data_IF_285136197303
#
_entry.id   IF_285136197303
#
_cell.length_a   1.000
_cell.length_b   1.000
_cell.length_c   1.000
_cell.angle_alpha   90.00
_cell.angle_beta   90.00
_cell.angle_gamma   90.00
#
_symmetry.space_group_name_H-M   'P 1'
#
loop_
_entity.id
_entity.type
_entity.pdbx_description
1 polymer ?
#
# COMPACT_ATOMS: atom_id res chain seq x y z
N UNK A 1 -18.96 -19.29 7.18
CA UNK A 1 -17.66 -18.87 6.57
C UNK A 1 -17.05 -19.41 5.55
N UNK A 2 -16.96 -18.31 4.42
CA UNK A 2 -15.97 -18.49 3.40
C UNK A 2 -14.57 -18.54 3.62
N UNK A 3 -14.01 -19.36 3.30
CA UNK A 3 -12.67 -19.37 2.94
C UNK A 3 -12.23 -18.71 2.11
N UNK A 4 -10.84 -17.74 2.03
CA UNK A 4 -10.27 -16.99 1.71
C UNK A 4 -10.07 -17.93 0.47
N UNK A 5 -9.81 -17.90 -1.01
CA UNK A 5 -9.50 -18.59 -2.26
C UNK A 5 -8.10 -17.99 -1.71
N UNK A 6 -7.13 -18.56 -2.15
CA UNK A 6 -5.34 -17.69 -2.95
C UNK A 6 -5.88 -17.63 -4.16
N UNK A 7 -5.82 -16.19 -4.39
CA UNK A 7 -5.84 -15.38 -5.72
C UNK A 7 -4.71 -15.92 -6.40
N UNK A 8 -3.97 -16.68 -6.45
CA UNK A 8 -2.87 -17.16 -8.02
C UNK A 8 -3.51 -17.15 -8.91
N UNK A 9 -3.02 -16.44 -9.92
CA UNK A 9 -3.84 -16.32 -11.23
C UNK A 9 -3.97 -15.51 -11.95
N UNK A 10 -2.60 -14.71 -12.38
CA UNK A 10 -3.01 -14.13 -13.89
C UNK A 10 -3.55 -12.77 -13.21
N UNK A 11 -2.56 -11.56 -13.16
CA UNK A 11 -2.91 -10.12 -13.48
C UNK A 11 -2.16 -9.10 -12.49
N UNK A 12 -1.73 -9.57 -12.17
CA UNK A 12 -0.23 -8.65 -11.01
C UNK A 12 1.12 -8.57 -11.74
N UNK A 13 1.09 -7.54 -12.68
CA UNK A 13 2.00 -6.99 -13.64
C UNK A 13 2.41 -6.20 -13.07
N UNK A 14 3.45 -6.41 -12.12
CA UNK A 14 4.73 -6.40 -11.25
C UNK A 14 5.72 -6.66 -10.89
N UNK A 15 7.03 -6.66 -11.36
CA UNK A 15 7.98 -7.37 -10.84
C UNK A 15 8.10 -7.35 -9.55
N UNK A 16 8.05 -8.60 -8.88
CA UNK A 16 7.54 -9.40 -7.50
C UNK A 16 9.74 -9.44 -7.54
N UNK A 17 10.46 -8.26 -7.47
CA UNK A 17 11.75 -8.55 -6.52
C UNK A 17 11.22 -7.77 -5.00
N UNK A 18 11.11 -8.79 -4.12
CA UNK A 18 11.12 -8.68 -2.68
C UNK A 18 10.20 -7.76 -2.42
N UNK A 19 8.88 -7.86 -2.97
CA UNK A 19 7.52 -7.66 -2.35
C UNK A 19 7.10 -8.15 -0.75
N UNK A 20 8.04 -7.35 0.22
CA UNK A 20 7.57 -8.03 1.70
C UNK A 20 6.24 -7.51 2.42
N UNK A 21 5.49 -8.44 2.75
CA UNK A 21 4.04 -8.04 2.98
C UNK A 21 4.02 -7.24 4.32
N UNK A 22 2.76 -7.46 5.19
CA UNK A 22 2.49 -6.79 6.03
C UNK A 22 3.43 -6.50 7.84
N UNK A 23 4.12 -8.36 7.53
CA UNK A 23 5.14 -8.37 8.87
C UNK A 23 5.79 -7.33 8.83
N UNK A 24 6.53 -7.29 7.79
CA UNK A 24 7.52 -6.13 7.23
C UNK A 24 7.34 -5.01 7.63
N UNK A 25 6.17 -4.16 6.92
CA UNK A 25 5.73 -2.71 7.35
C UNK A 25 5.60 -2.41 8.43
N UNK A 26 4.42 -3.71 9.34
CA UNK A 26 4.87 -3.68 11.17
C UNK A 26 5.70 -3.40 11.42
N UNK A 27 7.16 -4.03 11.29
CA UNK A 27 8.29 -4.13 11.97
C UNK A 27 8.79 -2.32 11.63
N UNK A 28 8.83 -1.64 10.88
CA UNK A 28 9.01 -0.46 10.19
C UNK A 28 8.92 0.69 10.50
N UNK A 29 7.18 0.71 10.23
CA UNK A 29 5.98 1.42 10.13
C UNK A 29 5.22 0.77 11.51
N UNK A 30 5.48 0.37 12.74
CA UNK A 30 4.56 0.22 13.51
C UNK A 30 4.03 0.99 14.10
N UNK A 31 2.93 1.41 14.84
CA UNK A 31 2.37 2.08 15.78
C UNK A 31 1.87 2.07 16.59
N UNK A 32 1.44 3.04 17.73
CA UNK A 32 0.38 2.56 19.11
C UNK A 32 -0.27 4.40 18.74
N UNK A 33 -0.21 5.06 17.83
CA UNK A 33 -0.95 6.27 17.81
C UNK A 33 -2.33 5.81 17.07
N UNK A 34 -3.17 6.07 17.53
CA UNK A 34 -4.49 6.41 16.64
C UNK A 34 -4.86 7.14 15.89
N UNK A 35 -5.52 6.69 14.37
CA UNK A 35 -6.00 7.40 13.29
C UNK A 35 -6.22 8.91 13.97
N UNK A 36 -5.52 9.72 12.83
CA UNK A 36 -5.98 11.10 13.08
C UNK A 36 -6.56 11.68 11.67
N UNK A 37 -7.25 12.55 11.17
CA UNK A 37 -7.58 12.84 10.13
C UNK A 37 -9.01 12.07 9.59
N UNK A 38 -9.26 11.56 8.42
CA UNK A 38 -10.63 11.13 7.89
C UNK A 38 -10.31 9.55 8.24
N UNK A 39 -11.29 8.96 8.44
CA UNK A 39 -11.08 7.51 9.05
C UNK A 39 -12.11 6.78 8.02
N UNK A 40 -11.67 5.62 7.32
CA UNK A 40 -12.56 4.87 6.68
C UNK A 40 -12.37 3.51 7.17
N UNK A 41 -13.70 3.23 7.40
CA UNK A 41 -13.49 1.38 8.04
C UNK A 41 -14.00 0.35 6.59
N UNK A 42 -13.47 -0.96 6.93
CA UNK A 42 -13.93 -1.93 5.57
C UNK A 42 -13.22 -1.35 4.28
N UNK A 43 -12.03 -1.30 4.57
CA UNK A 43 -11.61 -0.91 2.85
C UNK A 43 -10.80 -2.39 3.14
N UNK A 44 -10.60 -2.60 1.46
CA UNK A 44 -9.43 -3.70 0.97
C UNK A 44 -8.29 -3.31 -0.03
N UNK A 45 -6.97 -3.79 0.35
CA UNK A 45 -5.75 -3.61 -0.17
C UNK A 45 -5.38 -4.72 -0.37
N UNK A 46 -3.88 -4.55 -1.24
CA UNK A 46 -2.89 -6.06 -0.84
C UNK A 46 -1.34 -5.21 -0.33
N UNK A 47 -1.28 -5.54 0.77
CA UNK A 47 0.34 -5.62 1.14
C UNK A 47 0.79 -6.30 0.81
N UNK A 48 2.02 -6.05 -0.15
CA UNK A 48 2.87 -7.24 -1.19
C UNK A 48 1.94 -8.41 -1.22
N UNK A 49 1.81 -9.34 -1.04
CA UNK A 49 1.16 -10.24 -1.76
C UNK A 49 0.03 -10.81 -0.63
N UNK A 50 -0.36 -10.12 -0.12
CA UNK A 50 -1.27 -10.37 0.66
C UNK A 50 -2.52 -9.55 0.72
N UNK A 51 -3.74 -10.32 -0.09
CA UNK A 51 -5.17 -9.31 0.22
C UNK A 51 -5.93 -8.94 1.68
N UNK A 52 -5.98 -8.19 2.01
CA UNK A 52 -6.42 -7.63 2.69
C UNK A 52 -7.78 -6.93 2.75
N UNK A 53 -9.63 -7.86 2.61
CA UNK A 53 -10.71 -7.71 2.11
C UNK A 53 -11.59 -6.91 2.83
N UNK A 54 -12.28 -6.11 2.92
CA UNK A 54 -13.25 -5.38 3.86
C UNK A 54 -12.96 -5.38 5.48
N UNK A 55 -11.29 -5.61 6.07
CA UNK A 55 -11.31 -5.80 7.35
C UNK A 55 -10.07 -4.42 7.70
N UNK A 56 -10.10 -3.82 6.55
CA UNK A 56 -8.71 -2.41 6.59
C UNK A 56 -9.22 -1.17 7.17
N UNK A 57 -8.73 -0.62 8.39
CA UNK A 57 -9.01 0.38 8.67
C UNK A 57 -8.41 1.69 8.06
N UNK A 58 -8.62 2.65 7.58
CA UNK A 58 -7.71 3.45 6.89
C UNK A 58 -7.68 5.03 7.64
N UNK A 59 -6.57 5.43 8.21
CA UNK A 59 -7.10 6.83 8.62
C UNK A 59 -6.01 7.89 7.65
N UNK A 60 -6.07 9.27 7.13
CA UNK A 60 -5.64 9.92 6.33
C UNK A 60 -5.50 10.99 6.98
N UNK A 61 -4.07 11.12 8.24
CA UNK A 61 -4.00 12.19 8.54
C UNK A 61 -2.69 12.68 8.31
N UNK A 62 -2.08 13.93 8.49
CA UNK A 62 -1.54 14.55 8.31
C UNK A 62 0.23 14.32 8.35
N UNK A 63 -0.07 13.73 9.53
CA UNK A 63 1.40 12.97 9.24
C UNK A 63 1.33 11.25 8.74
N UNK A 64 0.28 10.95 7.64
CA UNK A 64 1.00 9.94 7.06
C UNK A 64 -0.84 9.12 6.68
N UNK A 65 -0.29 8.20 6.41
CA UNK A 65 -1.46 7.00 5.79
C UNK A 65 -1.43 6.09 7.04
N UNK A 66 -2.59 6.11 7.88
CA UNK A 66 -2.79 4.90 8.89
C UNK A 66 -3.25 3.27 8.59
N UNK A 67 -3.23 2.20 8.65
CA UNK A 67 -3.36 1.04 8.23
C UNK A 67 -3.61 0.23 9.17
N UNK A 68 -4.88 -0.19 9.81
CA UNK A 68 -5.04 -1.51 10.58
C UNK A 68 -5.79 -2.36 9.96
N UNK A 69 -5.32 -3.59 9.92
CA UNK A 69 -5.63 -5.19 10.09
C UNK A 69 -7.11 -5.54 10.74
N UNK A 70 -8.06 -5.45 10.77
CA UNK A 70 -9.13 -6.57 11.81
C UNK A 70 -8.93 -7.96 11.17
N UNK A 71 -9.01 -9.01 12.16
CA UNK A 71 -9.21 -10.21 12.19
C UNK A 71 -9.25 -10.67 13.63
N UNK A 72 -8.90 -12.22 13.19
CA UNK A 72 -9.19 -12.82 14.69
C UNK A 72 -7.49 -13.00 15.45
N UNK A 73 -6.33 -13.00 14.59
CA UNK A 73 -5.13 -12.64 15.05
C UNK A 73 -4.69 -11.33 15.08
N UNK A 74 -4.03 -10.95 16.44
CA UNK A 74 -3.86 -9.22 16.19
C UNK A 74 -2.84 -8.87 15.17
N UNK A 75 -2.80 -7.70 14.43
CA UNK A 75 -1.43 -7.12 13.93
C UNK A 75 -1.44 -5.97 14.56
N UNK A 76 -0.22 -5.46 14.09
CA UNK A 76 0.28 -4.00 14.68
C UNK A 76 -0.24 -2.69 13.53
N UNK A 77 -1.33 -2.24 14.04
CA UNK A 77 -1.19 -0.97 12.78
C UNK A 77 -0.32 -0.97 12.65
N UNK A 78 -0.09 0.33 11.60
CA UNK A 78 1.29 0.92 10.89
C UNK A 78 0.49 2.28 10.47
N UNK A 79 1.94 3.35 10.29
CA UNK A 79 1.46 4.30 10.30
C UNK A 79 2.94 5.22 8.96
N UNK A 80 2.50 5.16 7.60
CA UNK A 80 3.33 5.44 6.78
C UNK A 80 3.04 6.74 6.64
N UNK A 81 4.56 7.71 6.87
CA UNK A 81 4.58 8.74 6.18
C UNK A 81 4.41 9.52 5.35
N UNK A 82 3.97 10.08 4.71
CA UNK A 82 3.54 10.55 3.01
C UNK A 82 4.69 10.82 2.11
N UNK A 83 6.27 11.03 2.69
CA UNK A 83 7.31 11.41 2.07
C UNK A 83 7.92 9.46 1.66
N UNK A 84 8.01 8.43 2.46
CA UNK A 84 7.87 7.56 2.46
C UNK A 84 7.17 6.48 1.04
N UNK A 85 5.64 6.88 0.44
CA UNK A 85 5.23 6.60 -0.82
C UNK A 85 6.13 7.14 -1.83
N UNK A 86 6.58 5.81 -2.91
CA UNK A 86 7.22 6.09 -3.55
C UNK A 86 6.48 5.10 -5.06
N UNK A 87 6.71 5.79 -6.31
CA UNK A 87 6.89 4.59 -7.31
C UNK A 87 5.21 4.50 -7.77
N UNK A 88 4.11 4.81 -8.09
CA UNK A 88 2.68 4.76 -8.30
C UNK A 88 2.51 4.66 -9.83
N UNK A 89 2.12 3.27 -9.57
CA UNK A 89 1.99 2.49 -11.24
C UNK A 89 0.69 1.91 -11.38
N UNK A 90 -0.13 1.72 -12.42
CA UNK A 90 -1.28 1.36 -12.57
C UNK A 90 -1.02 -0.75 -12.59
N UNK A 91 -2.75 -1.08 -11.60
CA UNK A 91 -2.31 -2.18 -11.03
C UNK A 91 -4.34 -2.39 -11.01
N UNK A 92 -4.61 -3.74 -11.01
CA UNK A 92 -5.52 -4.23 -10.56
C UNK A 92 -5.66 -5.16 -9.71
N UNK A 93 -6.77 -4.55 -8.57
CA UNK A 93 -7.14 -5.58 -7.91
C UNK A 93 -8.61 -5.86 -8.28
N UNK A 94 -8.93 -7.53 -8.12
CA UNK A 94 -9.77 -8.11 -8.72
C UNK A 94 -9.92 -7.90 -10.15
N UNK A 95 -11.07 -7.41 -10.48
CA UNK A 95 -11.62 -6.83 -11.88
C UNK A 95 -11.82 -5.13 -11.68
N UNK A 96 -11.16 -4.10 -10.51
CA UNK A 96 -11.59 -2.94 -10.48
C UNK A 96 -9.51 -2.71 -10.66
N UNK A 97 -9.76 -1.17 -11.34
CA UNK A 97 -8.57 -0.26 -11.78
C UNK A 97 -8.00 -0.15 -10.01
N UNK A 98 -6.51 -0.40 -9.72
CA UNK A 98 -6.12 0.13 -8.40
C UNK A 98 -4.67 0.60 -8.92
N UNK A 99 -3.73 0.96 -7.73
CA UNK A 99 -2.69 1.46 -8.06
C UNK A 99 -1.48 1.01 -7.29
N UNK A 100 -0.75 0.10 -7.78
CA UNK A 100 0.67 0.19 -6.69
C UNK A 100 1.54 0.94 -6.51
N UNK A 101 2.11 1.05 -5.33
CA UNK A 101 2.61 2.14 -4.71
C UNK A 101 3.59 1.26 -3.45
N UNK A 102 5.22 1.74 -3.76
CA UNK A 102 6.24 1.49 -3.16
C UNK A 102 5.97 2.16 -2.17
N UNK A 103 6.85 1.61 -0.91
CA UNK A 103 6.87 2.43 0.45
C UNK A 103 8.38 2.02 0.32
N UNK A 104 9.29 3.42 1.21
CA UNK A 104 10.02 3.24 1.99
C UNK A 104 11.49 3.37 0.93
N UNK A 105 12.74 4.00 1.36
CA UNK A 105 13.98 3.94 0.69
C UNK A 105 14.92 3.37 1.61
N UNK A 106 15.95 2.35 1.24
CA UNK A 106 15.33 1.02 0.19
C UNK A 106 14.13 0.61 0.09
N UNK A 107 13.25 0.43 -0.50
CA UNK A 107 11.78 -0.37 -0.73
C UNK A 107 11.87 -1.29 0.76
N UNK A 108 10.61 -0.73 1.20
CA UNK A 108 10.32 -1.66 2.83
C UNK A 108 9.39 -2.69 2.35
N UNK A 109 8.52 -2.18 0.97
CA UNK A 109 7.19 -3.25 0.87
C UNK A 109 6.68 -2.58 -0.23
N UNK A 110 5.10 -3.05 -0.75
CA UNK A 110 4.13 -2.41 -1.48
C UNK A 110 2.88 -2.66 -0.86
N UNK A 111 1.57 -1.34 -1.75
CA UNK A 111 0.62 -1.34 -1.14
C UNK A 111 -0.37 -1.46 -2.77
N UNK A 112 -0.92 -2.40 -3.00
CA UNK A 112 -2.15 -1.80 -4.29
C UNK A 112 -3.20 -1.62 -3.64
N UNK A 113 -3.85 -0.21 -3.69
CA UNK A 113 -5.03 0.96 -3.00
C UNK A 113 -5.92 1.03 -4.47
N UNK A 114 -7.07 0.38 -4.12
CA UNK A 114 -8.23 0.55 -5.26
C UNK A 114 -7.93 1.90 -5.93
N UNK A 115 -8.45 2.25 -6.70
CA UNK A 115 -8.48 4.06 -7.22
C UNK A 115 -9.18 4.60 -6.32
N UNK A 116 -10.26 4.06 -5.74
CA UNK A 116 -11.18 5.00 -4.40
C UNK A 116 -10.32 5.62 -3.31
N UNK A 117 -9.28 4.84 -3.03
CA UNK A 117 -8.52 5.01 -1.81
C UNK A 117 -7.65 6.06 -2.58
N UNK A 118 -7.04 5.54 -3.71
CA UNK A 118 -5.98 6.43 -3.79
C UNK A 118 -6.25 7.97 -4.89
N UNK A 119 -7.33 8.16 -4.80
CA UNK A 119 -7.68 9.09 -5.50
C UNK A 119 -7.95 10.22 -4.45
N UNK A 120 -8.13 9.73 -3.15
CA UNK A 120 -8.48 10.99 -1.58
C UNK A 120 -6.74 10.93 -1.35
N UNK A 121 -6.17 9.93 -1.36
CA UNK A 121 -4.83 10.38 -0.94
C UNK A 121 -4.30 11.23 -1.54
N UNK A 122 -4.11 11.10 -2.82
CA UNK A 122 -3.26 11.40 -3.98
C UNK A 122 -2.80 12.89 -3.44
N UNK A 123 -3.21 13.73 -3.08
CA UNK A 123 -2.79 15.21 -2.81
C UNK A 123 -1.94 14.99 -1.71
N UNK A 124 -1.80 14.18 -0.82
CA UNK A 124 -0.76 13.82 0.25
C UNK A 124 0.24 13.22 -0.60
N UNK A 125 0.29 12.60 -1.41
CA UNK A 125 1.53 11.80 -2.02
C UNK A 125 2.25 12.79 -2.23
N UNK A 126 3.82 12.78 -2.25
CA UNK A 126 4.68 13.69 -2.94
C UNK A 126 5.08 13.55 -4.54
N UNK A 127 5.15 14.68 -4.86
CA UNK A 127 5.33 14.53 -6.42
C UNK A 127 6.25 13.56 -7.00
N UNK A 128 5.44 12.90 -8.21
CA UNK A 128 5.87 11.99 -8.82
C UNK A 128 7.51 12.35 -9.38
N UNK A 129 8.11 12.40 -8.31
CA UNK A 129 9.87 12.82 -8.73
C UNK A 129 10.11 11.65 -9.67
N UNK A 130 10.04 11.85 -10.82
CA UNK A 130 10.81 11.31 -11.73
C UNK A 130 12.30 11.14 -11.82
N UNK A 131 12.65 9.55 -11.17
CA UNK A 131 14.54 9.15 -11.49
C UNK A 131 15.05 9.37 -12.80
N UNK A 132 15.42 10.74 -12.90
CA UNK A 132 16.35 11.51 -14.13
C UNK A 132 17.25 10.23 -13.98
N UNK A 133 16.95 9.13 -14.51
CA UNK A 133 17.89 8.19 -15.13
C UNK A 133 17.79 8.94 -16.46
N UNK A 134 19.00 9.73 -16.99
CA UNK A 134 19.42 10.42 -17.93
C UNK A 134 19.48 9.16 -18.85
N UNK A 135 19.51 8.76 -19.92
CA UNK A 135 19.49 7.74 -21.20
C UNK A 135 20.51 8.55 -21.76
N UNK A 136 22.13 7.86 -21.04
CA UNK A 136 23.47 7.59 -21.69
C UNK A 136 23.30 7.40 -23.32
N UNK A 137 23.56 8.56 -23.43
CA UNK A 137 23.48 8.43 -25.28
C UNK A 137 24.62 7.66 -25.64
N UNK A 138 24.68 6.53 -26.92
CA UNK A 138 25.82 5.96 -26.91
C UNK A 138 26.45 6.67 -28.14
N UNK A 139 27.86 7.29 -27.91
CA UNK A 139 28.84 7.20 -29.03
C UNK A 139 29.97 6.08 -29.42
#
# INVERSE_FOLDING_TARGET
MRFLLPILGEHFKGSFGSATGWSTLSRVYGTSAEPDGEVLTRQSLVAGAVLYRYIVTVGIGDAGLYLAVGGPLPRSPILIPWEDFRNAEPAKLFWQKAVLVSVGAPQVGTLTLPMTLYDRIRSHLPPRTASIGTPSKPV
#
